data_IF_998206575151
#
_entry.id   IF_998206575151
#
_cell.length_a   1.000
_cell.length_b   1.000
_cell.length_c   1.000
_cell.angle_alpha   90.00
_cell.angle_beta   90.00
_cell.angle_gamma   90.00
#
_symmetry.space_group_name_H-M   'P 1'
#
loop_
_entity.id
_entity.type
_entity.pdbx_description
1 polymer ?
#
# COMPACT_ATOMS: atom_id res chain seq x y z
N UNK A 1 -19.97 -57.40 -45.52
CA UNK A 1 -20.69 -56.82 -44.33
C UNK A 1 -19.68 -55.90 -43.84
N UNK A 2 -19.65 -54.54 -43.78
CA UNK A 2 -17.82 -54.13 -42.94
C UNK A 2 -18.94 -53.15 -42.33
N UNK A 3 -18.87 -53.65 -41.27
CA UNK A 3 -19.22 -52.16 -39.66
C UNK A 3 -18.23 -51.42 -39.78
N UNK A 4 -19.01 -49.95 -39.50
CA UNK A 4 -17.69 -48.40 -39.44
C UNK A 4 -18.31 -48.39 -38.43
N UNK A 5 -17.18 -48.40 -37.22
CA UNK A 5 -17.33 -47.62 -36.23
C UNK A 5 -16.72 -46.13 -36.17
N UNK A 6 -17.97 -45.38 -35.79
CA UNK A 6 -17.90 -43.96 -35.47
C UNK A 6 -17.19 -43.65 -34.49
N UNK A 7 -16.20 -43.08 -33.99
CA UNK A 7 -15.33 -42.96 -33.03
C UNK A 7 -15.96 -41.39 -32.88
N UNK A 8 -16.76 -41.09 -30.95
CA UNK A 8 -17.19 -39.58 -31.37
C UNK A 8 -15.66 -38.90 -30.75
N UNK A 9 -15.32 -38.06 -31.11
CA UNK A 9 -14.56 -37.24 -30.35
C UNK A 9 -15.20 -36.58 -29.43
N UNK A 10 -15.59 -36.21 -28.15
CA UNK A 10 -16.03 -35.46 -27.43
C UNK A 10 -15.02 -34.49 -26.99
N UNK A 11 -14.61 -33.29 -27.76
CA UNK A 11 -13.99 -32.25 -27.19
C UNK A 11 -14.57 -31.31 -26.05
N UNK A 12 -13.40 -31.68 -24.96
CA UNK A 12 -14.10 -30.81 -23.62
C UNK A 12 -13.54 -29.74 -23.69
N UNK A 13 -14.27 -28.61 -23.85
CA UNK A 13 -14.50 -27.20 -24.05
C UNK A 13 -14.38 -26.77 -22.48
N UNK A 14 -12.78 -27.07 -22.22
CA UNK A 14 -12.64 -26.24 -20.37
C UNK A 14 -13.25 -24.64 -20.40
N UNK A 15 -14.31 -24.59 -19.82
CA UNK A 15 -14.97 -23.71 -19.86
C UNK A 15 -14.08 -22.69 -18.69
N UNK A 16 -13.04 -22.15 -18.55
CA UNK A 16 -12.01 -21.15 -17.93
C UNK A 16 -13.47 -20.40 -17.07
N UNK A 17 -13.91 -20.27 -16.39
CA UNK A 17 -14.68 -19.67 -15.67
C UNK A 17 -13.78 -18.32 -14.76
N UNK A 18 -14.19 -17.35 -15.36
CA UNK A 18 -13.22 -16.04 -15.44
C UNK A 18 -13.84 -15.33 -13.92
N UNK A 19 -13.82 -16.42 -12.70
CA UNK A 19 -13.94 -15.69 -11.47
C UNK A 19 -14.14 -14.00 -11.40
N UNK A 20 -14.68 -13.50 -12.19
CA UNK A 20 -15.22 -12.19 -11.78
C UNK A 20 -14.50 -11.78 -10.13
N UNK A 21 -13.71 -11.27 -9.68
CA UNK A 21 -13.47 -10.82 -8.56
C UNK A 21 -13.90 -9.87 -8.08
N UNK A 22 -15.08 -9.24 -7.51
CA UNK A 22 -15.27 -8.20 -7.20
C UNK A 22 -14.40 -7.20 -6.53
N UNK A 23 -14.56 -6.23 -7.67
CA UNK A 23 -12.93 -5.40 -7.88
C UNK A 23 -12.70 -5.08 -6.28
N UNK A 24 -11.59 -4.94 -5.83
CA UNK A 24 -10.77 -5.13 -5.16
C UNK A 24 -10.09 -3.46 -5.35
N UNK A 25 -10.61 -2.50 -4.44
CA UNK A 25 -10.13 -1.04 -5.14
C UNK A 25 -8.96 -1.41 -5.36
N UNK A 26 -8.68 -0.45 -6.44
CA UNK A 26 -7.16 -0.84 -7.27
C UNK A 26 -6.16 0.26 -6.22
N UNK A 27 -5.06 -0.14 -5.37
CA UNK A 27 -4.27 0.34 -4.63
C UNK A 27 -3.19 1.28 -5.67
N UNK A 28 -3.38 2.79 -5.46
CA UNK A 28 -2.96 3.51 -6.57
C UNK A 28 -0.63 3.34 -6.42
N UNK A 29 -0.58 2.26 -5.62
CA UNK A 29 0.82 2.61 -5.46
C UNK A 29 1.45 1.21 -6.25
N UNK A 30 2.50 1.22 -6.13
CA UNK A 30 3.79 0.71 -7.29
C UNK A 30 5.10 0.54 -6.73
N UNK A 31 6.05 -0.56 -7.08
CA UNK A 31 7.11 -0.78 -6.66
C UNK A 31 8.17 -1.13 -7.36
N UNK A 32 8.88 -0.80 -7.85
CA UNK A 32 10.29 -0.93 -8.75
C UNK A 32 10.67 -2.50 -8.20
N UNK A 33 10.05 -3.68 -9.10
CA UNK A 33 10.45 -4.93 -9.05
C UNK A 33 11.99 -5.74 -9.74
N UNK A 34 12.62 -4.91 -10.44
CA UNK A 34 13.84 -5.08 -11.42
C UNK A 34 14.59 -5.76 -10.80
N UNK A 35 15.25 -7.18 -11.56
CA UNK A 35 16.48 -7.95 -11.11
C UNK A 35 17.73 -6.99 -11.12
N UNK A 36 17.90 -6.65 -11.97
CA UNK A 36 19.18 -5.85 -11.94
C UNK A 36 19.23 -4.62 -10.63
N UNK A 37 18.19 -4.23 -9.78
CA UNK A 37 18.13 -3.81 -8.54
C UNK A 37 17.59 -2.46 -8.43
N UNK A 38 17.30 -1.92 -9.79
CA UNK A 38 17.10 -0.50 -10.18
C UNK A 38 16.16 -0.43 -11.59
N UNK A 39 15.24 0.66 -11.52
CA UNK A 39 14.27 1.13 -12.81
C UNK A 39 14.98 2.37 -12.98
N UNK A 40 15.27 2.86 -14.22
CA UNK A 40 15.27 4.45 -14.54
C UNK A 40 14.10 4.82 -14.88
N UNK A 41 14.01 6.10 -14.25
CA UNK A 41 12.86 7.21 -14.11
C UNK A 41 13.45 8.37 -15.60
N UNK A 42 12.40 7.99 -16.35
CA UNK A 42 12.53 9.41 -17.39
C UNK A 42 12.02 10.36 -16.85
N UNK A 43 12.83 11.76 -16.78
CA UNK A 43 11.90 12.99 -16.66
C UNK A 43 11.90 13.59 -17.26
N UNK A 44 10.54 14.37 -17.78
CA UNK A 44 10.39 15.20 -19.17
C UNK A 44 9.79 16.15 -18.73
N UNK A 45 10.23 17.16 -19.56
CA UNK A 45 10.12 18.58 -19.66
C UNK A 45 8.91 18.94 -20.73
N UNK A 46 8.56 20.25 -20.99
CA UNK A 46 7.87 20.48 -22.23
C UNK A 46 7.11 19.61 -22.58
N UNK A 47 5.85 19.52 -21.80
CA UNK A 47 4.96 18.83 -22.26
C UNK A 47 5.07 17.31 -22.71
N UNK A 48 6.00 16.89 -22.20
CA UNK A 48 6.53 15.14 -22.32
C UNK A 48 7.27 14.95 -23.79
N UNK A 49 7.85 16.16 -24.55
CA UNK A 49 8.27 15.85 -25.71
C UNK A 49 10.10 15.76 -25.33
N UNK A 50 10.08 16.07 -24.33
CA UNK A 50 12.23 16.09 -24.43
C UNK A 50 12.47 15.50 -22.56
N UNK A 51 13.13 14.09 -22.95
CA UNK A 51 13.69 13.46 -21.68
C UNK A 51 14.63 14.53 -21.35
N UNK A 52 15.14 15.10 -20.24
CA UNK A 52 15.63 16.47 -19.43
C UNK A 52 16.40 14.85 -18.52
N UNK A 53 16.35 14.21 -17.67
CA UNK A 53 17.04 13.29 -16.92
C UNK A 53 16.79 11.88 -16.79
N UNK A 54 17.55 10.97 -16.25
CA UNK A 54 17.27 9.99 -15.98
C UNK A 54 17.51 9.53 -14.19
N UNK A 55 16.43 9.24 -13.48
CA UNK A 55 16.72 8.66 -12.14
C UNK A 55 16.66 7.49 -11.87
N UNK A 56 17.62 6.72 -11.13
CA UNK A 56 17.51 5.19 -10.82
C UNK A 56 16.72 5.42 -9.75
N UNK A 57 15.41 4.72 -9.75
CA UNK A 57 15.01 4.36 -8.29
C UNK A 57 15.77 2.37 -7.85
N UNK A 58 15.27 2.36 -6.78
CA UNK A 58 16.03 0.99 -6.22
C UNK A 58 15.25 0.11 -6.34
N UNK A 59 15.12 -1.15 -6.06
CA UNK A 59 14.25 -2.44 -6.21
C UNK A 59 13.69 -1.94 -4.72
N UNK A 60 12.65 -2.19 -4.50
CA UNK A 60 11.59 -1.96 -3.46
C UNK A 60 11.34 -0.62 -2.87
N UNK A 61 12.03 0.43 -4.33
CA UNK A 61 11.44 2.03 -3.88
C UNK A 61 9.57 1.72 -4.79
N UNK A 62 9.42 2.72 -3.58
CA UNK A 62 7.98 2.84 -4.20
C UNK A 62 7.41 4.13 -5.00
N UNK A 63 6.26 4.39 -5.46
CA UNK A 63 5.24 5.49 -6.21
C UNK A 63 3.85 5.18 -6.26
N UNK A 64 3.46 6.62 -6.57
CA UNK A 64 2.13 6.63 -6.74
C UNK A 64 2.38 6.27 -8.20
N UNK A 65 1.10 5.63 -8.80
CA UNK A 65 0.72 5.47 -10.18
C UNK A 65 0.10 6.93 -10.34
N UNK A 66 0.01 7.86 -11.74
CA UNK A 66 -0.92 8.15 -11.99
C UNK A 66 -1.57 8.45 -13.34
N UNK A 67 -1.33 7.95 -14.25
CA UNK A 67 -1.49 7.17 -15.27
C UNK A 67 -1.03 6.40 -16.36
N UNK A 68 -1.35 6.06 -17.61
CA UNK A 68 -0.44 5.30 -18.63
C UNK A 68 0.23 6.25 -19.38
N UNK A 69 1.58 6.18 -19.84
CA UNK A 69 2.15 7.40 -20.37
C UNK A 69 1.48 7.29 -22.22
N UNK A 70 1.18 9.29 -22.45
CA UNK A 70 0.42 9.48 -23.75
C UNK A 70 1.35 8.75 -24.82
N UNK A 71 0.66 7.75 -25.77
CA UNK A 71 1.32 7.30 -27.06
C UNK A 71 2.13 5.95 -26.66
N UNK A 72 2.56 5.76 -25.22
CA UNK A 72 3.47 4.75 -24.95
C UNK A 72 2.58 3.12 -24.10
N UNK A 73 2.75 2.20 -24.59
CA UNK A 73 2.41 1.38 -24.24
C UNK A 73 2.81 0.53 -23.00
N UNK A 74 4.28 0.48 -22.96
CA UNK A 74 4.84 -0.12 -21.94
C UNK A 74 5.62 0.91 -21.07
N UNK A 75 5.14 2.11 -20.96
CA UNK A 75 5.78 3.25 -20.18
C UNK A 75 4.35 3.47 -19.56
N UNK A 76 4.78 4.11 -17.96
CA UNK A 76 3.17 4.75 -17.09
C UNK A 76 4.05 6.18 -16.32
N UNK A 77 3.29 6.86 -16.40
CA UNK A 77 3.62 8.13 -15.26
C UNK A 77 2.86 8.01 -14.24
N UNK A 78 4.39 8.07 -13.21
CA UNK A 78 4.72 7.92 -11.68
C UNK A 78 4.75 9.53 -11.08
N UNK A 79 4.16 9.57 -9.68
CA UNK A 79 4.63 10.53 -8.78
C UNK A 79 5.66 9.80 -7.52
N UNK A 80 6.83 10.42 -7.35
CA UNK A 80 7.34 9.62 -6.36
C UNK A 80 8.01 10.65 -5.29
N UNK A 81 8.75 9.88 -4.24
CA UNK A 81 9.19 10.55 -2.88
C UNK A 81 10.70 10.82 -3.58
N UNK A 82 11.02 11.68 -3.31
CA UNK A 82 12.52 12.29 -3.26
C UNK A 82 12.99 11.56 -2.64
N UNK A 83 14.72 10.54 -3.30
CA UNK A 83 15.68 9.58 -2.98
C UNK A 83 15.13 9.32 -1.52
N UNK A 84 14.49 7.91 -1.13
CA UNK A 84 14.38 7.06 -0.09
C UNK A 84 15.70 7.09 0.45
N UNK A 85 16.17 7.24 1.67
CA UNK A 85 17.95 7.19 2.49
C UNK A 85 17.55 6.05 2.99
N UNK A 86 18.00 4.93 3.26
CA UNK A 86 17.68 4.06 4.15
C UNK A 86 18.24 4.01 5.50
N UNK A 87 19.55 5.18 5.65
CA UNK A 87 19.54 5.54 6.58
C UNK A 87 19.20 6.19 7.10
N UNK A 88 18.03 6.54 6.61
CA UNK A 88 17.65 8.20 7.57
C UNK A 88 16.41 7.61 8.39
N UNK A 89 16.08 8.24 9.43
CA UNK A 89 14.72 7.93 10.08
C UNK A 89 13.61 7.54 9.18
N UNK A 90 12.70 7.02 10.01
CA UNK A 90 11.55 6.94 9.15
C UNK A 90 10.85 8.51 8.30
N UNK A 91 10.58 8.66 7.20
CA UNK A 91 9.89 9.93 6.50
C UNK A 91 9.09 10.14 5.94
N UNK A 92 7.41 10.40 5.98
CA UNK A 92 6.74 10.82 5.72
C UNK A 92 6.44 11.96 4.81
N UNK A 93 5.61 11.47 3.37
CA UNK A 93 5.18 11.63 2.43
C UNK A 93 3.59 11.94 2.36
N UNK A 94 3.25 13.24 2.32
CA UNK A 94 2.00 14.03 2.04
C UNK A 94 1.72 14.42 1.13
N UNK A 95 2.86 14.81 0.38
CA UNK A 95 3.14 14.80 -0.90
C UNK A 95 4.35 14.61 -1.89
N UNK A 96 4.25 14.23 -2.99
CA UNK A 96 4.72 13.81 -4.52
C UNK A 96 5.20 14.72 -5.10
N UNK A 97 6.22 15.61 -5.12
CA UNK A 97 6.43 16.81 -6.17
C UNK A 97 7.36 16.32 -7.14
N UNK A 98 8.10 14.87 -7.26
CA UNK A 98 9.19 14.43 -8.29
C UNK A 98 7.92 13.55 -9.09
N UNK A 99 8.33 13.48 -10.87
CA UNK A 99 7.30 12.92 -11.11
C UNK A 99 7.93 12.56 -12.79
N UNK A 100 7.78 11.16 -13.10
CA UNK A 100 8.42 11.03 -14.61
C UNK A 100 7.39 9.93 -15.19
N UNK A 101 8.78 8.92 -15.95
CA UNK A 101 8.01 7.21 -16.67
C UNK A 101 8.71 6.46 -16.35
N UNK A 102 7.90 5.30 -16.21
CA UNK A 102 8.87 4.09 -15.78
C UNK A 102 8.08 3.45 -16.69
N UNK A 103 9.24 2.46 -16.93
CA UNK A 103 9.01 0.89 -17.76
C UNK A 103 7.84 -0.17 -17.19
N UNK A 104 6.99 -0.53 -17.16
CA UNK A 104 6.01 -1.75 -16.53
C UNK A 104 6.69 -2.79 -16.27
N UNK A 105 8.01 -2.95 -17.15
CA UNK A 105 8.57 -4.80 -16.95
C UNK A 105 9.44 -4.26 -15.50
N UNK A 106 9.40 -3.27 -15.33
CA UNK A 106 10.74 -2.90 -14.18
C UNK A 106 10.02 -2.86 -12.59
N UNK A 107 8.50 -2.67 -12.81
CA UNK A 107 7.52 -2.55 -11.92
C UNK A 107 6.60 -3.44 -11.39
N UNK A 108 6.20 -3.81 -10.49
CA UNK A 108 4.89 -4.02 -9.97
C UNK A 108 3.81 -3.45 -9.01
N UNK A 109 3.03 -3.40 -9.71
CA UNK A 109 1.90 -2.64 -8.48
C UNK A 109 1.58 -3.49 -6.78
N UNK A 110 1.62 -2.94 -6.06
CA UNK A 110 1.70 -3.30 -4.43
C UNK A 110 0.17 -4.71 -4.43
N UNK A 111 -0.77 -4.49 -4.76
CA UNK A 111 -1.95 -5.05 -4.99
C UNK A 111 -1.61 -6.43 -5.66
N UNK A 112 -0.91 -6.88 -6.05
CA UNK A 112 -0.44 -7.58 -7.52
C UNK A 112 0.95 -8.55 -6.92
N UNK A 113 1.12 -8.07 -5.78
CA UNK A 113 2.66 -8.68 -5.47
C UNK A 113 2.30 -9.54 -4.39
N UNK A 114 2.51 -11.06 -4.07
CA UNK A 114 2.24 -12.16 -2.91
C UNK A 114 1.44 -11.24 -1.96
N UNK A 115 0.40 -11.50 -1.46
CA UNK A 115 -0.14 -11.16 0.23
C UNK A 115 0.12 -12.43 0.95
N UNK A 116 -0.19 -11.23 2.22
CA UNK A 116 -0.13 -12.06 3.47
C UNK A 116 -1.80 -12.89 3.60
N UNK A 117 -1.80 -14.04 4.09
CA UNK A 117 -3.58 -14.44 4.79
C UNK A 117 -3.75 -13.54 5.75
N UNK A 118 -5.25 -12.73 5.68
CA UNK A 118 -5.59 -11.85 6.71
C UNK A 118 -6.41 -12.94 7.63
N UNK A 119 -6.63 -12.77 8.73
CA UNK A 119 -7.33 -12.88 10.09
C UNK A 119 -8.24 -11.69 10.93
N UNK A 120 -9.17 -11.83 11.63
CA UNK A 120 -9.53 -11.03 12.98
C UNK A 120 -8.90 -11.71 14.02
N UNK A 121 -8.73 -10.81 15.01
CA UNK A 121 -8.55 -11.32 16.66
C UNK A 121 -10.10 -11.38 17.02
N UNK A 122 -9.83 -12.37 18.34
CA UNK A 122 -11.76 -12.54 18.97
C UNK A 122 -12.36 -11.29 19.24
N UNK A 123 -11.83 -10.73 19.73
CA UNK A 123 -12.20 -8.98 19.82
C UNK A 123 -12.81 -8.33 18.82
N UNK A 124 -12.62 -8.68 17.82
CA UNK A 124 -12.33 -7.64 16.23
C UNK A 124 -11.48 -6.58 16.45
N UNK A 125 -10.58 -6.11 17.21
CA UNK A 125 -9.80 -5.09 17.51
C UNK A 125 -8.87 -5.08 16.90
N UNK A 126 -8.03 -6.21 16.20
CA UNK A 126 -6.65 -6.45 15.60
C UNK A 126 -6.86 -7.15 14.11
N UNK A 127 -6.44 -6.61 13.02
CA UNK A 127 -6.56 -7.57 11.98
C UNK A 127 -4.59 -8.33 12.02
N UNK A 128 -4.90 -9.10 11.62
CA UNK A 128 -3.69 -10.10 11.41
C UNK A 128 -3.50 -10.59 10.23
N UNK A 129 -2.22 -10.19 9.63
CA UNK A 129 -1.94 -10.37 8.27
C UNK A 129 -0.74 -11.91 7.85
N UNK A 130 -0.70 -12.73 8.29
CA UNK A 130 0.26 -13.93 7.73
C UNK A 130 1.14 -14.45 6.99
N UNK A 131 2.43 -14.19 6.79
CA UNK A 131 3.01 -14.95 5.87
C UNK A 131 3.17 -16.20 5.22
N UNK A 132 2.15 -16.61 4.17
CA UNK A 132 2.18 -18.08 4.05
C UNK A 132 2.34 -18.20 2.64
N UNK A 133 3.58 -17.80 2.14
CA UNK A 133 4.61 -18.13 1.11
C UNK A 133 4.80 -19.34 1.41
N UNK A 134 5.42 -19.74 2.31
CA UNK A 134 6.07 -21.06 2.25
C UNK A 134 5.32 -21.98 3.54
N UNK A 135 4.54 -22.92 3.27
CA UNK A 135 3.89 -23.76 3.69
C UNK A 135 4.48 -24.71 4.61
N UNK A 136 6.00 -24.64 4.53
CA UNK A 136 6.91 -25.63 5.20
C UNK A 136 7.41 -24.78 6.42
N UNK A 137 7.29 -23.77 6.44
CA UNK A 137 7.44 -22.58 7.70
C UNK A 137 6.23 -23.03 8.67
N UNK A 138 6.43 -23.53 10.00
CA UNK A 138 5.73 -23.49 11.09
C UNK A 138 4.76 -22.09 11.37
N UNK A 139 3.60 -22.19 11.08
CA UNK A 139 2.88 -21.09 11.50
C UNK A 139 3.67 -19.73 12.62
N UNK A 140 4.07 -20.77 13.70
CA UNK A 140 4.69 -19.90 14.78
C UNK A 140 6.41 -19.28 14.34
N UNK A 141 6.35 -19.01 13.55
CA UNK A 141 7.71 -19.06 12.86
C UNK A 141 7.37 -17.79 11.76
N UNK A 142 6.43 -17.76 11.30
CA UNK A 142 6.27 -17.00 10.10
C UNK A 142 6.05 -15.53 10.49
N UNK A 143 6.23 -14.84 9.41
CA UNK A 143 6.09 -13.05 9.62
C UNK A 143 4.53 -13.03 9.74
N UNK A 144 4.41 -11.81 10.99
CA UNK A 144 3.05 -11.85 11.05
C UNK A 144 3.03 -9.88 10.92
N UNK A 145 2.10 -9.04 10.34
CA UNK A 145 1.67 -8.02 10.80
C UNK A 145 0.44 -7.63 11.78
N UNK A 146 0.01 -7.43 12.90
CA UNK A 146 -0.83 -7.30 13.60
C UNK A 146 -1.22 -5.48 13.95
N UNK A 147 -2.60 -4.89 13.08
CA UNK A 147 -2.73 -3.51 13.14
C UNK A 147 -3.90 -3.59 14.54
N UNK A 148 -3.42 -2.71 15.58
CA UNK A 148 -4.46 -2.66 17.16
C UNK A 148 -5.18 -1.57 16.54
N UNK A 149 -6.38 -1.29 16.67
CA UNK A 149 -7.25 -0.31 16.66
C UNK A 149 -8.04 -0.08 18.27
N UNK A 150 -8.12 1.01 18.77
CA UNK A 150 -8.93 1.38 20.06
C UNK A 150 -9.46 2.71 19.03
N UNK A 151 -10.44 3.18 20.31
CA UNK A 151 -11.28 4.09 20.84
C UNK A 151 -10.34 5.41 20.77
N UNK A 152 -10.27 6.61 20.24
CA UNK A 152 -10.06 7.88 20.12
C UNK A 152 -10.30 8.39 21.57
N UNK A 153 -8.59 9.29 22.29
CA UNK A 153 -9.13 10.01 23.05
C UNK A 153 -8.75 11.41 22.20
N UNK A 154 -8.71 11.70 21.01
CA UNK A 154 -8.77 13.00 20.37
C UNK A 154 -9.35 14.10 20.67
N UNK A 155 -10.42 14.06 21.40
CA UNK A 155 -11.25 14.91 21.91
C UNK A 155 -10.65 15.88 23.11
N UNK A 156 -9.47 15.40 23.88
CA UNK A 156 -8.60 15.83 25.06
C UNK A 156 -7.32 16.18 24.78
N UNK A 157 -6.87 16.17 23.27
CA UNK A 157 -5.63 16.55 22.63
C UNK A 157 -5.51 18.11 22.27
N UNK A 158 -4.40 18.65 22.12
CA UNK A 158 -4.65 19.74 21.47
C UNK A 158 -5.12 20.01 19.89
N UNK A 159 -5.81 20.84 20.24
CA UNK A 159 -6.08 21.24 18.58
C UNK A 159 -5.75 22.46 18.02
N UNK A 160 -5.03 22.56 16.74
CA UNK A 160 -5.07 24.53 16.46
C UNK A 160 -6.24 24.18 15.46
N UNK A 161 -6.82 25.56 14.94
CA UNK A 161 -7.70 25.49 13.91
C UNK A 161 -7.72 26.89 13.39
N UNK A 162 -8.16 26.97 11.76
CA UNK A 162 -7.79 28.49 11.16
C UNK A 162 -8.86 28.88 11.73
N UNK A 163 -9.31 30.53 10.83
CA UNK A 163 -9.88 31.63 11.65
C UNK A 163 -11.45 31.26 11.34
N UNK A 164 -11.09 30.24 10.34
CA UNK A 164 -12.89 29.74 9.63
C UNK A 164 -13.53 28.65 10.91
N UNK A 165 -12.38 28.12 11.62
CA UNK A 165 -12.59 26.95 12.80
C UNK A 165 -12.10 25.61 12.35
N UNK A 166 -11.54 25.32 11.11
CA UNK A 166 -11.53 24.41 10.61
C UNK A 166 -10.13 23.69 11.64
N UNK A 167 -10.37 22.31 11.52
CA UNK A 167 -9.13 21.32 12.15
C UNK A 167 -8.09 21.46 11.45
N UNK A 168 -6.85 22.00 11.81
CA UNK A 168 -5.25 22.21 11.49
C UNK A 168 -4.86 21.14 11.83
N UNK A 169 -4.55 20.83 12.76
CA UNK A 169 -3.84 20.19 13.86
C UNK A 169 -4.32 19.45 15.03
N UNK A 170 -4.07 17.92 15.38
CA UNK A 170 -3.64 17.66 16.98
C UNK A 170 -2.57 17.09 16.97
N UNK A 171 -2.37 17.89 18.57
CA UNK A 171 -1.02 17.60 19.03
C UNK A 171 -0.12 18.19 17.52
N UNK A 172 -0.12 19.40 17.14
CA UNK A 172 0.94 19.65 16.34
C UNK A 172 1.12 18.59 14.72
N UNK A 173 0.45 17.69 15.01
CA UNK A 173 0.25 16.92 13.44
C UNK A 173 -1.17 17.26 13.08
N UNK A 174 -1.15 16.96 11.13
CA UNK A 174 -2.06 16.92 10.92
C UNK A 174 -3.14 15.57 10.60
N UNK A 175 -4.50 15.66 11.36
CA UNK A 175 -5.43 14.62 11.38
C UNK A 175 -5.52 14.32 10.38
N UNK A 176 -5.58 12.86 9.72
CA UNK A 176 -5.96 12.12 8.55
C UNK A 176 -7.32 11.10 9.33
N UNK A 177 -8.32 11.05 8.04
CA UNK A 177 -9.43 10.15 7.85
C UNK A 177 -10.72 11.39 8.92
N UNK A 178 -10.62 12.47 9.21
CA UNK A 178 -11.43 13.17 9.74
C UNK A 178 -11.65 14.46 9.40
N UNK A 179 -12.93 15.27 9.48
CA UNK A 179 -13.40 16.67 8.97
C UNK A 179 -12.86 17.79 9.97
N UNK A 180 -13.66 18.49 10.45
CA UNK A 180 -13.56 19.96 11.45
C UNK A 180 -14.15 19.25 12.75
N UNK A 181 -15.61 18.70 12.55
CA UNK A 181 -15.63 17.38 14.11
C UNK A 181 -14.50 16.07 13.96
N UNK A 182 -14.60 16.06 15.16
CA UNK A 182 -14.04 14.82 16.15
C UNK A 182 -15.55 13.66 15.95
N UNK A 183 -15.73 12.70 15.63
CA UNK A 183 -17.22 12.45 15.41
C UNK A 183 -17.03 11.47 17.17
N UNK A 184 -18.27 11.58 17.65
CA UNK A 184 -18.76 10.23 18.90
C UNK A 184 -18.18 9.09 18.56
N UNK A 185 -17.22 8.11 19.10
CA UNK A 185 -17.09 6.96 18.96
C UNK A 185 -15.96 6.52 18.03
N UNK A 186 -14.90 7.71 17.82
CA UNK A 186 -14.01 7.25 16.67
C UNK A 186 -12.92 6.89 17.01
N UNK A 187 -12.63 5.93 16.20
CA UNK A 187 -11.12 5.22 16.54
C UNK A 187 -10.19 5.83 15.69
N UNK A 188 -8.58 5.51 16.47
CA UNK A 188 -7.43 5.35 15.35
C UNK A 188 -6.55 4.29 15.57
N UNK A 189 -5.41 3.86 15.21
CA UNK A 189 -4.66 2.94 15.13
C UNK A 189 -3.86 3.51 16.39
N UNK A 190 -3.80 2.39 17.47
CA UNK A 190 -2.92 1.98 18.72
C UNK A 190 -1.83 1.64 18.28
N UNK A 191 -1.72 0.52 16.98
CA UNK A 191 -0.19 0.06 17.15
C UNK A 191 -0.15 -0.88 15.81
N UNK A 192 0.99 -0.53 15.00
CA UNK A 192 1.38 -1.41 13.88
C UNK A 192 2.71 -2.75 14.25
N UNK A 193 2.35 -3.79 14.56
CA UNK A 193 3.25 -4.54 14.70
C UNK A 193 4.14 -5.56 14.12
N UNK A 194 5.58 -5.49 13.30
CA UNK A 194 5.93 -6.81 12.75
C UNK A 194 6.34 -7.60 13.48
N UNK A 195 5.94 -8.65 13.15
CA UNK A 195 7.05 -10.01 13.94
C UNK A 195 7.67 -10.97 12.84
N UNK A 196 9.03 -11.15 13.23
CA UNK A 196 9.76 -11.83 11.71
C UNK A 196 10.57 -12.49 12.88
N UNK A 197 10.52 -14.06 12.14
CA UNK A 197 11.63 -14.63 13.06
C UNK A 197 12.82 -13.81 13.11
N UNK A 198 13.76 -13.92 14.52
CA UNK A 198 14.83 -13.66 14.69
C UNK A 198 14.90 -12.08 14.45
N UNK A 199 13.81 -11.41 14.08
CA UNK A 199 13.72 -9.59 14.36
C UNK A 199 12.57 -9.65 14.84
N UNK A 200 12.32 -8.81 16.03
CA UNK A 200 11.32 -7.97 16.50
C UNK A 200 11.49 -6.36 16.03
N UNK A 201 10.16 -6.13 15.50
CA UNK A 201 9.99 -4.56 15.24
C UNK A 201 8.35 -4.06 15.87
N UNK A 202 8.38 -2.48 16.25
CA UNK A 202 7.36 -1.97 16.63
C UNK A 202 7.19 -0.59 15.77
N UNK A 203 6.42 -0.46 15.01
CA UNK A 203 5.94 0.46 14.33
C UNK A 203 6.19 1.66 14.96
N UNK A 204 7.50 3.10 13.85
CA UNK A 204 7.66 4.31 14.78
C UNK A 204 6.53 4.55 14.89
N UNK A 205 5.88 5.34 16.33
CA UNK A 205 4.87 6.21 16.69
C UNK A 205 4.47 7.42 15.96
N UNK A 206 5.18 8.01 15.12
CA UNK A 206 5.02 9.22 13.70
C UNK A 206 4.12 8.70 12.53
N UNK A 207 4.55 7.23 12.60
CA UNK A 207 4.00 6.83 11.57
C UNK A 207 2.60 6.24 11.71
N UNK A 208 1.76 6.05 12.44
CA UNK A 208 0.75 5.90 13.01
C UNK A 208 -0.08 7.07 13.44
N UNK A 209 0.48 8.53 13.73
CA UNK A 209 -0.20 9.24 14.86
C UNK A 209 -1.14 9.92 13.80
N UNK A 210 -2.24 10.32 14.54
CA UNK A 210 -3.73 10.87 13.98
C UNK A 210 -3.80 10.68 12.43
N UNK A 211 -3.74 9.10 12.62
CA UNK A 211 -4.95 8.02 11.81
C UNK A 211 -5.98 7.78 12.11
N UNK A 212 -7.04 8.45 11.91
CA UNK A 212 -8.38 8.54 12.42
C UNK A 212 -9.02 7.35 11.37
N UNK A 213 -10.15 6.54 11.80
CA UNK A 213 -11.27 5.60 11.27
C UNK A 213 -10.65 4.79 10.25
N UNK A 214 -9.79 4.48 11.44
CA UNK A 214 -8.50 3.20 10.12
C UNK A 214 -9.77 2.28 9.80
N UNK A 215 -9.45 1.61 8.65
CA UNK A 215 -10.79 0.63 8.04
C UNK A 215 -10.18 -0.82 8.87
N UNK A 216 -11.32 -1.61 9.07
CA UNK A 216 -11.03 -2.72 9.72
C UNK A 216 -11.70 -3.95 8.57
N UNK A 217 -12.00 -3.77 7.08
CA UNK A 217 -12.05 -4.53 6.34
C UNK A 217 -11.06 -5.16 5.64
N UNK A 218 -10.89 -6.29 5.32
CA UNK A 218 -10.04 -6.84 4.47
C UNK A 218 -9.83 -6.88 2.70
N UNK A 219 -10.81 -5.99 2.21
CA UNK A 219 -10.77 -5.86 0.93
C UNK A 219 -10.70 -4.09 1.19
N UNK A 220 -9.81 -3.39 2.04
CA UNK A 220 -8.87 -2.29 2.04
C UNK A 220 -7.92 -2.32 2.65
N UNK A 221 -7.42 -2.97 3.32
CA UNK A 221 -6.78 -3.55 3.77
C UNK A 221 -5.29 -4.77 3.76
N UNK A 222 -4.44 -4.56 2.74
CA UNK A 222 -3.99 -5.70 2.70
C UNK A 222 -1.80 -5.21 3.00
N UNK A 223 -1.37 -6.21 3.09
CA UNK A 223 -0.04 -6.44 3.50
C UNK A 223 0.70 -7.48 2.38
N UNK A 224 1.40 -6.97 1.85
CA UNK A 224 2.14 -7.77 0.42
C UNK A 224 3.76 -7.51 0.73
N UNK A 225 3.98 -8.66 0.16
CA UNK A 225 5.97 -8.74 0.01
C UNK A 225 6.45 -8.82 -1.64
N UNK A 226 7.50 -8.20 -1.96
CA UNK A 226 8.56 -8.37 -2.64
C UNK A 226 9.29 -9.44 -2.61
N UNK A 227 9.65 -9.70 -1.32
CA UNK A 227 10.65 -10.20 -0.76
C UNK A 227 10.66 -10.26 0.21
N UNK A 228 11.42 -10.85 1.64
CA UNK A 228 11.43 -11.00 2.75
C UNK A 228 12.30 -10.08 3.48
N UNK A 229 12.40 -9.04 2.81
CA UNK A 229 13.40 -7.60 3.17
C UNK A 229 12.27 -6.47 2.88
N UNK A 230 11.53 -6.54 1.68
CA UNK A 230 10.38 -5.81 1.39
C UNK A 230 9.04 -6.10 1.65
N UNK A 231 8.55 -5.37 2.47
CA UNK A 231 7.37 -5.84 2.68
C UNK A 231 6.19 -4.22 2.79
N UNK A 232 4.82 -4.27 2.64
CA UNK A 232 4.32 -3.61 2.42
C UNK A 232 3.24 -3.40 2.96
N UNK A 233 2.75 -2.52 3.79
CA UNK A 233 1.50 -2.54 4.27
C UNK A 233 0.81 -1.14 3.77
N UNK A 234 -0.59 -1.73 3.17
CA UNK A 234 -1.54 -0.26 2.45
C UNK A 234 -2.96 -0.44 3.53
N UNK A 235 -3.90 0.40 3.78
CA UNK A 235 -4.92 1.02 3.93
C UNK A 235 -5.82 1.97 3.53
N UNK A 236 -6.63 1.22 3.19
CA UNK A 236 -7.96 2.57 2.26
C UNK A 236 -8.72 2.92 3.42
N UNK A 237 -8.48 4.08 3.94
CA UNK A 237 -9.24 5.03 5.25
C UNK A 237 -9.96 6.07 5.07
N UNK A 238 -10.89 5.89 6.14
CA UNK A 238 -11.93 7.45 5.90
C UNK A 238 -13.24 7.19 4.78
N UNK A 239 -13.98 8.04 4.42
CA UNK A 239 -14.84 7.95 3.61
C UNK A 239 -15.51 9.76 2.92
N UNK A 240 -15.15 9.57 1.87
CA UNK A 240 -15.79 11.01 1.20
C UNK A 240 -14.70 11.77 0.81
N UNK A 241 -14.87 13.09 1.19
CA UNK A 241 -13.78 14.05 0.65
C UNK A 241 -12.47 13.42 1.74
N UNK A 242 -12.64 12.64 3.11
CA UNK A 242 -11.85 13.17 3.96
C UNK A 242 -10.73 11.16 3.93
N UNK A 243 -11.60 10.69 2.64
CA UNK A 243 -10.81 9.44 2.43
C UNK A 243 -9.55 9.57 1.61
N UNK A 244 -8.62 8.92 2.40
CA UNK A 244 -7.26 8.36 2.06
C UNK A 244 -6.37 7.16 2.08
N UNK A 245 -5.42 6.82 0.46
CA UNK A 245 -4.78 6.11 1.07
C UNK A 245 -3.29 5.78 1.34
N UNK A 246 -2.90 4.86 2.78
CA UNK A 246 -1.85 4.93 3.17
C UNK A 246 -0.78 3.97 2.65
N UNK A 247 0.10 3.70 2.24
CA UNK A 247 1.42 2.62 2.56
C UNK A 247 2.15 2.50 3.05
N UNK A 248 2.78 1.74 4.03
CA UNK A 248 4.00 1.82 4.89
C UNK A 248 4.69 1.18 3.98
N UNK A 249 6.30 1.33 3.65
CA UNK A 249 7.59 0.25 3.51
C UNK A 249 8.08 0.11 4.12
N UNK A 250 8.61 -1.10 4.45
CA UNK A 250 9.14 -1.65 5.53
C UNK A 250 10.18 -2.41 4.73
N UNK A 251 11.49 -1.95 5.11
CA UNK A 251 12.35 -2.59 4.72
C UNK A 251 13.61 -3.43 6.06
N UNK A 252 13.93 -4.58 5.71
CA UNK A 252 14.47 -5.37 6.47
C UNK A 252 14.00 -4.99 8.69
N UNK A 253 12.85 -5.16 8.62
CA UNK A 253 11.98 -5.17 9.44
C UNK A 253 12.23 -3.93 10.35
N UNK A 254 12.18 -2.66 9.13
CA UNK A 254 12.37 -1.81 10.11
C UNK A 254 11.19 -0.59 8.91
N UNK A 255 10.00 0.20 9.69
CA UNK A 255 9.19 0.94 8.87
C UNK A 255 10.78 2.30 8.39
N UNK A 256 10.63 2.68 7.16
CA UNK A 256 11.74 3.56 6.52
C UNK A 256 10.79 4.15 6.17
N UNK A 257 9.32 4.37 5.36
CA UNK A 257 8.49 5.39 4.90
C UNK A 257 7.18 5.21 4.78
N UNK A 258 6.38 6.28 5.02
CA UNK A 258 4.76 6.00 4.75
C UNK A 258 4.68 7.47 3.64
N UNK A 259 3.85 7.05 2.59
CA UNK A 259 2.99 7.71 1.80
C UNK A 259 1.62 7.71 1.83
N UNK A 260 0.78 9.23 2.00
CA UNK A 260 -0.52 9.23 2.41
C UNK A 260 -0.75 9.86 1.13
N UNK A 261 -1.55 9.42 0.27
CA UNK A 261 -2.31 9.80 -1.02
C UNK A 261 -3.25 9.60 -0.41
N UNK A 262 -4.27 11.33 -0.63
CA UNK A 262 -5.14 11.81 -1.00
C UNK A 262 -6.01 11.74 -2.48
N UNK A 263 -7.37 10.50 -2.54
CA UNK A 263 -7.48 10.44 -3.82
C UNK A 263 -9.44 10.57 -3.54
N UNK A 264 -9.40 11.88 -3.43
CA UNK A 264 -10.54 12.85 -3.63
C UNK A 264 -11.66 11.55 -4.80
N UNK A 265 -12.85 11.16 -4.59
CA UNK A 265 -13.77 10.26 -5.59
C UNK A 265 -14.41 11.34 -6.12
#
# INVERSE_FOLDING_TARGET
MISVNKALYLSAFSIFSLAFVKGQNKVPFGVVKAEEGYANVRVHKDNYRKIVDKIRMRKGDVFVYVKPAPGETEWIWIKYPEKQDEDKPFVRYETLDKEGMVNKERIAFIDQLPAYTPSKSKNGRSLIFTDNSDPKIPTAQRSKVVIDVYPSNAGYRKKEKDAEGKLLTIDKVKPWGIGNDLPEGMTEIKSIRLQQPGRGSVFVREAIKNMFQPTMDFNNVGVTSLDNDNIFLYMINGSGEYRYTTLWTIKKGRVISQIIYHNPE
#
